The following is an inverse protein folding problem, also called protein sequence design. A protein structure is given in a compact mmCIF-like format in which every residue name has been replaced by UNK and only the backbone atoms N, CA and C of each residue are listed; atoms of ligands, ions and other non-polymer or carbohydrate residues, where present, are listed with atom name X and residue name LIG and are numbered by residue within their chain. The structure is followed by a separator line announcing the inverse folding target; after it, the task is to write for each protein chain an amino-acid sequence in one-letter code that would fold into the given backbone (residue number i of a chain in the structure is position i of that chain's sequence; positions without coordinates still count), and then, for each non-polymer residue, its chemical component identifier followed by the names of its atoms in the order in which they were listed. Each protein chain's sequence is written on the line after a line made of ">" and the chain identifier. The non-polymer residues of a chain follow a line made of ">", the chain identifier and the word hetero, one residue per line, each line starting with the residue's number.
data_IF_305433026282
#
_entry.id   IF_305433026282
#
_cell.length_a   1.000
_cell.length_b   1.000
_cell.length_c   1.000
_cell.angle_alpha   90.00
_cell.angle_beta   90.00
_cell.angle_gamma   90.00
#
_symmetry.space_group_name_H-M   'P 1'
#
loop_
_entity.id
_entity.type
_entity.pdbx_description
1 polymer ?
#
# COMPACT_ATOMS: atom_id res chain seq x y z
N UNK A 1 -24.27 24.97 44.25
CA UNK A 1 -24.91 25.30 42.63
C UNK A 1 -23.90 26.09 41.81
N UNK A 2 -22.75 26.95 42.13
CA UNK A 2 -22.13 27.80 40.97
C UNK A 2 -21.35 27.42 40.38
N UNK A 3 -21.02 26.10 40.98
CA UNK A 3 -19.68 24.93 40.30
C UNK A 3 -19.91 24.00 39.19
N UNK A 4 -21.01 23.84 39.31
CA UNK A 4 -21.40 23.00 37.68
C UNK A 4 -21.91 24.10 36.76
N UNK A 5 -22.36 24.85 36.60
CA UNK A 5 -22.10 26.16 35.73
C UNK A 5 -21.23 26.41 34.95
N UNK A 6 -19.95 26.54 35.72
CA UNK A 6 -18.58 26.63 35.41
C UNK A 6 -18.10 25.44 34.55
N UNK A 7 -18.55 24.50 34.96
CA UNK A 7 -17.84 22.79 35.00
C UNK A 7 -18.36 22.75 33.38
N UNK A 8 -19.52 22.70 32.84
CA UNK A 8 -20.58 22.61 31.83
C UNK A 8 -19.80 23.36 30.49
N UNK A 9 -19.70 24.70 30.55
CA UNK A 9 -18.81 25.29 29.75
C UNK A 9 -17.46 25.02 28.99
N UNK A 10 -16.99 24.87 30.37
CA UNK A 10 -15.51 24.33 30.18
C UNK A 10 -15.54 22.78 29.68
N UNK A 11 -16.10 21.91 30.36
CA UNK A 11 -16.25 20.74 29.08
C UNK A 11 -16.57 20.74 27.81
N UNK A 12 -17.60 21.67 27.71
CA UNK A 12 -18.05 21.82 26.29
C UNK A 12 -17.21 22.64 25.42
N UNK A 13 -16.16 23.59 25.94
CA UNK A 13 -15.12 23.98 24.92
C UNK A 13 -13.70 22.94 24.66
N UNK A 14 -13.52 22.50 25.82
CA UNK A 14 -12.48 21.50 25.65
C UNK A 14 -13.18 20.22 25.13
N UNK A 15 -14.47 19.58 24.70
CA UNK A 15 -14.56 18.80 23.40
C UNK A 15 -14.78 19.11 22.39
N UNK A 16 -14.96 20.53 22.57
CA UNK A 16 -14.85 20.95 20.67
C UNK A 16 -13.56 21.44 20.74
N UNK A 17 -12.47 21.91 20.93
CA UNK A 17 -11.47 22.12 20.74
C UNK A 17 -10.73 20.49 20.38
N UNK A 18 -10.94 19.35 20.96
CA UNK A 18 -10.69 18.12 20.57
C UNK A 18 -11.48 17.58 19.05
N UNK A 19 -12.31 17.44 19.31
CA UNK A 19 -12.88 17.70 18.16
C UNK A 19 -12.51 18.15 16.49
N UNK A 20 -12.23 19.62 16.91
CA UNK A 20 -11.51 20.56 15.95
C UNK A 20 -10.04 19.98 15.22
N UNK A 21 -9.48 20.10 16.49
CA UNK A 21 -7.63 19.48 16.16
C UNK A 21 -7.59 18.00 15.88
N UNK A 22 -8.58 17.03 15.56
CA UNK A 22 -8.72 15.77 15.16
C UNK A 22 -9.13 16.46 13.79
N UNK A 23 -9.63 16.70 13.70
CA UNK A 23 -9.92 17.47 12.59
C UNK A 23 -9.03 17.94 11.33
N UNK A 24 -8.12 18.61 11.84
CA UNK A 24 -6.78 19.34 11.11
C UNK A 24 -6.25 18.65 10.97
N UNK A 25 -6.07 17.34 11.41
CA UNK A 25 -4.77 16.02 11.62
C UNK A 25 -4.96 15.26 10.37
N UNK A 26 -6.48 14.42 10.47
CA UNK A 26 -6.84 13.77 9.87
C UNK A 26 -7.14 14.35 8.25
N UNK A 27 -7.21 16.08 7.72
CA UNK A 27 -7.35 16.94 6.49
C UNK A 27 -5.82 16.65 5.82
N UNK A 28 -4.75 16.94 7.24
CA UNK A 28 -3.44 17.36 6.60
C UNK A 28 -3.06 15.70 6.28
N UNK A 29 -3.67 14.38 6.57
CA UNK A 29 -2.86 13.24 6.32
C UNK A 29 -3.97 12.68 4.70
N UNK A 30 -4.92 13.19 4.63
CA UNK A 30 -5.85 13.11 3.75
C UNK A 30 -5.03 14.08 2.55
N UNK A 31 -4.81 15.00 2.44
CA UNK A 31 -3.83 15.67 1.74
C UNK A 31 -2.60 14.78 1.16
N UNK A 32 -1.76 14.59 2.22
CA UNK A 32 -0.62 13.44 1.86
C UNK A 32 -1.37 12.48 1.24
N UNK A 33 -2.58 12.04 1.18
CA UNK A 33 -2.62 10.62 0.64
C UNK A 33 -3.22 11.44 -0.84
N UNK A 34 -3.63 12.05 -1.14
CA UNK A 34 -4.43 12.62 -2.44
C UNK A 34 -2.88 13.24 -3.31
N UNK A 35 -1.74 13.84 -2.53
CA UNK A 35 -0.62 13.71 -3.40
C UNK A 35 0.47 12.81 -3.39
N UNK A 36 -0.71 11.65 -3.31
CA UNK A 36 0.37 10.04 -3.50
C UNK A 36 1.91 9.91 -2.22
N UNK A 37 1.60 10.53 -1.73
CA UNK A 37 3.00 10.97 -0.66
C UNK A 37 2.70 10.03 1.12
N UNK A 38 2.29 8.45 0.11
CA UNK A 38 2.07 7.52 0.85
C UNK A 38 2.57 7.22 2.10
N UNK A 39 4.57 7.55 1.92
CA UNK A 39 5.14 7.50 3.51
C UNK A 39 4.89 8.28 4.56
N UNK A 40 4.53 9.78 4.16
CA UNK A 40 4.32 10.65 4.65
C UNK A 40 2.78 10.48 5.46
N UNK A 41 1.70 10.09 4.95
CA UNK A 41 0.28 9.62 4.88
C UNK A 41 0.27 9.21 5.51
N UNK A 42 1.25 7.87 5.92
CA UNK A 42 1.04 6.89 6.83
C UNK A 42 1.74 7.07 8.04
N UNK A 43 2.20 8.14 8.28
CA UNK A 43 2.77 8.96 9.71
C UNK A 43 2.00 10.20 9.65
N UNK A 44 1.00 10.74 9.41
CA UNK A 44 0.36 11.64 9.79
C UNK A 44 -0.95 10.10 10.13
N UNK A 45 -1.58 9.62 9.46
CA UNK A 45 -3.03 9.05 9.62
C UNK A 45 -2.12 7.77 11.01
N UNK A 46 -1.60 7.77 11.53
CA UNK A 46 -0.99 6.97 12.53
C UNK A 46 -0.72 8.07 13.61
N UNK A 47 -0.47 8.94 13.79
CA UNK A 47 -0.95 9.77 14.91
C UNK A 47 -2.75 10.29 15.20
N UNK A 48 -3.82 10.54 14.07
CA UNK A 48 -4.99 10.38 14.16
C UNK A 48 -5.20 9.27 14.70
N UNK A 49 -4.86 8.05 14.62
CA UNK A 49 -5.32 6.65 15.44
C UNK A 49 -4.72 6.70 16.57
N UNK A 50 -3.10 7.41 16.83
CA UNK A 50 -3.30 7.59 18.57
C UNK A 50 -4.20 8.56 19.05
N UNK A 51 -4.91 9.37 18.44
CA UNK A 51 -5.69 9.31 19.24
C UNK A 51 -7.66 9.32 18.98
N UNK A 52 -7.54 8.95 18.34
CA UNK A 52 -8.84 8.03 17.98
C UNK A 52 -8.90 6.75 17.09
N UNK A 53 -8.89 5.75 17.69
CA UNK A 53 -8.21 4.45 17.39
C UNK A 53 -9.00 3.91 16.24
N UNK A 54 -10.42 4.32 16.56
CA UNK A 54 -11.61 3.68 15.79
C UNK A 54 -11.82 4.68 14.69
N UNK A 55 -11.07 5.70 14.20
CA UNK A 55 -11.38 6.46 13.33
C UNK A 55 -11.50 5.50 11.66
N UNK A 56 -12.67 4.58 11.36
CA UNK A 56 -13.04 4.40 10.17
C UNK A 56 -11.96 5.14 8.91
N UNK A 57 -12.12 6.58 8.54
CA UNK A 57 -11.29 7.02 7.43
C UNK A 57 -9.95 7.17 7.34
N UNK A 58 -9.23 6.90 8.87
CA UNK A 58 -7.47 6.64 8.68
C UNK A 58 -7.92 5.42 8.44
N UNK A 59 -8.37 4.65 9.48
CA UNK A 59 -7.76 3.04 9.29
C UNK A 59 -7.93 2.79 7.73
N UNK A 60 -9.25 3.03 6.85
CA UNK A 60 -9.31 2.72 5.58
C UNK A 60 -7.89 3.42 4.82
N UNK A 61 -7.82 4.70 5.10
CA UNK A 61 -6.78 5.12 4.12
C UNK A 61 -5.00 4.94 4.36
N UNK A 62 -5.25 4.54 5.62
CA UNK A 62 -3.63 4.05 6.58
C UNK A 62 -3.21 2.68 5.48
N UNK A 63 -4.69 1.90 5.78
CA UNK A 63 -4.53 0.60 4.83
C UNK A 63 -4.10 1.05 3.93
N UNK A 64 -4.79 1.33 2.66
CA UNK A 64 -4.69 1.68 1.76
C UNK A 64 -3.08 2.28 1.21
N UNK A 65 -2.74 2.93 1.99
CA UNK A 65 -0.95 3.48 1.60
C UNK A 65 -0.29 2.44 1.67
N UNK A 66 -0.45 1.47 3.02
CA UNK A 66 0.17 0.23 3.05
C UNK A 66 0.43 -0.27 1.72
N UNK A 67 -0.99 -0.75 1.35
CA UNK A 67 -1.22 -1.31 -0.14
C UNK A 67 -0.85 -1.02 -1.27
N UNK A 68 -0.61 0.37 -0.94
CA UNK A 68 0.20 0.91 -2.00
C UNK A 68 1.54 1.07 -2.37
N UNK A 69 2.19 0.92 -1.14
CA UNK A 69 3.54 0.83 -0.91
C UNK A 69 3.86 -0.59 -1.43
N UNK A 70 2.99 -1.54 -1.62
CA UNK A 70 3.16 -3.22 -1.94
C UNK A 70 3.66 -3.46 -0.38
N UNK A 71 3.19 -3.23 1.02
CA UNK A 71 3.27 -3.50 2.14
C UNK A 71 1.77 -4.55 2.57
N UNK A 72 2.03 -5.48 1.97
CA UNK A 72 0.52 -5.71 2.16
C UNK A 72 -0.13 -6.78 3.31
N UNK A 73 1.36 -6.99 4.34
CA UNK A 73 1.43 -7.37 5.79
C UNK A 73 0.83 -6.57 6.58
N UNK A 74 1.40 -5.14 6.50
CA UNK A 74 0.87 -4.10 7.37
C UNK A 74 -0.46 -3.62 6.75
N UNK A 75 -1.23 -3.41 5.77
CA UNK A 75 -1.99 -2.84 4.82
C UNK A 75 -3.51 -4.14 5.65
N UNK A 76 -2.65 -5.66 5.40
CA UNK A 76 -4.20 -6.87 5.98
C UNK A 76 -4.36 -6.21 7.47
N UNK A 77 -3.21 -5.50 8.63
CA UNK A 77 -3.87 -5.83 10.11
C UNK A 77 -4.75 -4.23 9.91
N UNK A 78 -4.61 -3.33 9.42
CA UNK A 78 -5.13 -2.51 9.35
C UNK A 78 -7.08 -2.44 8.95
N UNK A 79 -6.89 -3.27 7.83
CA UNK A 79 -8.19 -3.35 7.09
C UNK A 79 -9.11 -4.26 8.33
N UNK A 80 -8.18 -5.43 8.63
CA UNK A 80 -8.75 -6.40 9.85
C UNK A 80 -9.58 -5.38 10.70
N UNK A 81 -9.12 -4.55 11.36
CA UNK A 81 -9.36 -3.62 12.42
C UNK A 81 -10.29 -2.47 11.76
N UNK A 82 -10.42 -2.20 10.31
CA UNK A 82 -11.52 -1.50 10.08
C UNK A 82 -13.06 -2.28 9.63
N UNK A 83 -12.60 -3.81 9.68
CA UNK A 83 -14.06 -4.93 9.21
C UNK A 83 -14.65 -4.91 11.14
N UNK A 84 -13.44 -4.34 11.96
CA UNK A 84 -14.42 -4.21 13.21
C UNK A 84 -15.67 -3.28 13.59
N UNK A 85 -15.62 -2.55 12.69
CA UNK A 85 -16.17 -0.80 12.80
C UNK A 85 -17.43 -1.17 12.05
N UNK A 86 -18.56 -0.44 12.39
CA UNK A 86 -19.72 -0.41 11.71
C UNK A 86 -19.79 0.68 10.68
N UNK A 87 -20.91 -0.13 9.78
CA UNK A 87 -21.27 0.99 8.44
C UNK A 87 -19.47 1.53 7.72
N UNK A 88 -18.68 0.24 7.35
CA UNK A 88 -17.88 -0.01 6.73
C UNK A 88 -17.76 0.44 4.65
N UNK A 89 -17.43 1.41 4.42
CA UNK A 89 -17.93 1.80 3.17
C UNK A 89 -17.41 0.26 2.23
N UNK A 90 -18.12 -0.47 1.00
CA UNK A 90 -17.98 -0.99 0.45
C UNK A 90 -16.76 -1.45 -0.67
N UNK A 91 -16.63 -0.08 -0.78
CA UNK A 91 -15.27 -0.12 -1.65
C UNK A 91 -13.71 -1.06 -0.37
N UNK A 92 -13.93 -0.95 0.99
CA UNK A 92 -12.70 -1.44 1.36
C UNK A 92 -13.11 -3.23 1.76
N UNK A 93 -14.26 -3.29 1.23
CA UNK A 93 -14.17 -5.10 1.27
C UNK A 93 -13.28 -5.11 0.00
N UNK A 94 -13.34 -4.74 -1.41
CA UNK A 94 -12.89 -5.22 -2.15
C UNK A 94 -10.98 -4.52 -1.93
N UNK A 95 -10.79 -3.87 -1.14
CA UNK A 95 -9.54 -3.38 -1.01
C UNK A 95 -8.83 -4.36 -0.48
N UNK A 96 -9.45 -5.11 0.73
CA UNK A 96 -9.08 -5.97 1.60
C UNK A 96 -9.38 -7.50 0.98
N UNK A 97 -9.81 -7.26 0.36
CA UNK A 97 -9.87 -8.92 -0.77
C UNK A 97 -8.81 -8.88 -1.47
N UNK A 98 -8.56 -7.84 -1.88
CA UNK A 98 -7.49 -7.82 -2.69
C UNK A 98 -5.75 -7.51 -2.07
N UNK A 99 -5.92 -7.28 -0.67
CA UNK A 99 -5.13 -7.21 0.38
C UNK A 99 -4.73 -9.03 0.58
N UNK A 100 -5.73 -9.76 0.89
CA UNK A 100 -5.51 -11.04 1.28
C UNK A 100 -5.02 -11.76 -0.07
N UNK A 101 -5.64 -11.97 -0.90
CA UNK A 101 -5.16 -12.39 -2.74
C UNK A 101 -3.94 -11.79 -2.73
N UNK A 102 -3.57 -10.70 -2.62
CA UNK A 102 -1.96 -10.85 -2.56
C UNK A 102 -1.11 -11.42 -1.56
N UNK A 103 -1.71 -11.79 -0.20
CA UNK A 103 -0.93 -12.23 -0.01
C UNK A 103 -1.23 -14.17 0.54
N UNK A 104 -2.17 -14.39 -0.88
CA UNK A 104 -2.12 -15.63 -0.88
C UNK A 104 -3.29 -16.33 -0.24
N UNK A 105 -4.19 -15.63 1.04
CA UNK A 105 -5.05 -16.13 1.27
C UNK A 105 -6.72 -15.96 0.59
N UNK A 106 -6.42 -16.75 -0.53
CA UNK A 106 -7.78 -17.34 -1.21
C UNK A 106 -8.94 -17.30 -0.79
N UNK A 107 -9.34 -17.95 -0.13
CA UNK A 107 -10.40 -18.11 0.77
C UNK A 107 -11.02 -17.21 1.26
N UNK A 108 -10.11 -16.31 1.93
CA UNK A 108 -10.54 -14.89 2.46
C UNK A 108 -10.76 -13.96 1.67
N UNK A 109 -9.81 -13.90 1.31
CA UNK A 109 -10.63 -12.89 -0.10
C UNK A 109 -11.42 -12.92 -0.43
N UNK A 110 -11.96 -14.71 -1.10
CA UNK A 110 -13.42 -14.89 -1.67
C UNK A 110 -14.48 -13.97 -0.72
N UNK A 111 -14.28 -14.38 0.27
CA UNK A 111 -15.65 -14.16 1.55
C UNK A 111 -15.98 -12.63 1.49
N UNK A 112 -14.62 -11.68 1.26
CA UNK A 112 -14.80 -10.56 1.47
C UNK A 112 -15.30 -9.54 0.06
N UNK A 113 -14.68 -10.95 -1.02
CA UNK A 113 -15.06 -10.62 -2.36
C UNK A 113 -16.97 -10.48 -2.52
N UNK A 114 -17.45 -11.49 -2.07
CA UNK A 114 -18.70 -11.59 -1.73
C UNK A 114 -19.65 -10.55 -1.35
N UNK A 115 -18.86 -10.14 0.18
CA UNK A 115 -19.65 -8.66 0.68
C UNK A 115 -19.78 -7.47 -0.15
N UNK A 116 -18.67 -7.40 -0.95
CA UNK A 116 -18.47 -6.43 -2.16
C UNK A 116 -19.54 -6.72 -3.06
N UNK A 117 -19.85 -7.77 -3.55
CA UNK A 117 -20.98 -7.86 -4.24
C UNK A 117 -22.08 -8.27 -3.76
N UNK A 118 -22.32 -7.76 -2.75
CA UNK A 118 -23.69 -7.56 -2.39
C UNK A 118 -24.33 -5.97 -2.92
N UNK A 119 -23.23 -5.40 -3.02
CA UNK A 119 -23.57 -3.93 -3.60
C UNK A 119 -23.52 -3.73 -5.63
N UNK A 120 -21.88 -4.62 -5.95
CA UNK A 120 -21.85 -4.36 -7.05
C UNK A 120 -21.18 -5.94 -7.69
N UNK A 121 -22.68 -6.60 -8.14
CA UNK A 121 -22.53 -7.90 -8.07
C UNK A 121 -21.80 -8.59 -9.18
N UNK A 122 -21.82 -7.81 -10.57
CA UNK A 122 -20.31 -8.47 -11.50
C UNK A 122 -19.06 -8.30 -11.23
N UNK A 123 -18.86 -7.33 -10.29
CA UNK A 123 -16.97 -7.11 -10.07
C UNK A 123 -16.49 -8.02 -8.73
N UNK A 124 -17.87 -7.96 -7.73
CA UNK A 124 -17.33 -8.62 -6.76
C UNK A 124 -17.41 -10.35 -7.20
N UNK A 125 -18.21 -10.77 -7.83
CA UNK A 125 -18.30 -11.93 -8.52
C UNK A 125 -17.11 -12.65 -9.31
N UNK A 126 -16.57 -11.42 -10.30
CA UNK A 126 -15.48 -11.55 -11.08
C UNK A 126 -14.39 -12.25 -10.17
N UNK A 127 -13.97 -11.16 -9.11
CA UNK A 127 -13.14 -11.22 -8.12
C UNK A 127 -13.04 -12.97 -6.89
N UNK A 128 -14.27 -13.11 -7.05
CA UNK A 128 -14.34 -14.27 -6.26
C UNK A 128 -14.18 -15.33 -7.14
N UNK A 129 -14.35 -15.51 -8.54
CA UNK A 129 -14.03 -16.49 -9.25
C UNK A 129 -12.71 -16.60 -9.51
N UNK A 130 -11.90 -15.58 -9.53
CA UNK A 130 -10.59 -15.23 -9.48
C UNK A 130 -10.04 -16.23 -8.14
N UNK A 131 -10.60 -16.21 -7.20
CA UNK A 131 -10.15 -17.12 -6.47
C UNK A 131 -10.37 -18.26 -5.91
N UNK A 132 -11.41 -18.67 -6.79
CA UNK A 132 -11.97 -20.30 -7.37
C UNK A 132 -11.05 -20.81 -7.99
N UNK A 133 -10.19 -20.31 -8.89
CA UNK A 133 -9.21 -20.59 -9.79
C UNK A 133 -8.19 -20.40 -9.74
N UNK A 134 -7.58 -19.75 -8.57
CA UNK A 134 -6.52 -19.70 -7.89
C UNK A 134 -6.16 -21.04 -6.40
N UNK A 135 -7.31 -21.69 -5.70
CA UNK A 135 -7.68 -22.33 -5.26
C UNK A 135 -7.23 -23.72 -5.97
N UNK A 136 -8.47 -23.60 -7.25
CA UNK A 136 -8.53 -25.09 -7.51
C UNK A 136 -6.68 -25.40 -8.66
N UNK A 137 -6.14 -24.44 -8.61
CA UNK A 137 -4.68 -24.50 -9.19
C UNK A 137 -3.59 -24.61 -7.96
N UNK A 138 -3.79 -24.26 -6.77
CA UNK A 138 -2.28 -24.15 -5.56
C UNK A 138 -1.69 -24.80 -5.71
N UNK A 139 -2.02 -26.32 -6.14
CA UNK A 139 -1.81 -27.50 -6.02
C UNK A 139 -1.00 -28.10 -7.58
N UNK A 140 -1.07 -27.12 -8.66
CA UNK A 140 -0.47 -27.60 -10.10
C UNK A 140 1.15 -27.60 -10.12
N UNK A 141 1.43 -28.48 -10.45
CA UNK A 141 2.89 -28.26 -11.11
C UNK A 141 2.85 -27.55 -12.07
N UNK A 142 4.09 -26.24 -11.30
CA UNK A 142 4.64 -25.27 -12.46
C UNK A 142 5.01 -26.18 -13.74
N UNK A 143 4.52 -25.09 -14.65
CA UNK A 143 4.89 -24.83 -16.00
C UNK A 143 6.23 -25.19 -16.58
N UNK A 144 7.22 -24.43 -15.18
CA UNK A 144 8.17 -23.80 -15.41
C UNK A 144 8.86 -23.27 -14.10
N UNK A 145 10.16 -23.85 -13.71
CA UNK A 145 11.08 -23.34 -12.43
C UNK A 145 11.40 -22.39 -13.18
N UNK A 146 11.30 -20.81 -11.61
CA UNK A 146 12.24 -19.85 -12.57
C UNK A 146 13.22 -19.90 -11.20
N UNK A 147 14.53 -19.40 -11.94
CA UNK A 147 15.88 -19.66 -11.01
C UNK A 147 16.17 -17.91 -10.88
N UNK A 148 17.03 -17.14 -9.93
CA UNK A 148 17.39 -16.06 -10.06
C UNK A 148 18.82 -16.29 -10.95
N UNK A 149 18.94 -15.52 -12.10
CA UNK A 149 20.03 -15.04 -13.18
C UNK A 149 21.12 -14.37 -11.69
N UNK A 150 22.68 -14.35 -12.40
CA UNK A 150 23.55 -13.53 -12.13
C UNK A 150 23.24 -11.91 -11.68
N UNK A 151 22.67 -11.77 -13.12
CA UNK A 151 22.23 -10.38 -13.01
C UNK A 151 20.92 -9.58 -12.00
N UNK A 152 20.39 -10.56 -11.56
CA UNK A 152 19.05 -10.00 -10.69
C UNK A 152 20.08 -9.54 -9.32
N UNK A 153 19.12 -8.57 -8.59
CA UNK A 153 19.25 -7.62 -7.32
C UNK A 153 18.04 -8.19 -6.32
N UNK A 154 18.24 -7.67 -5.35
CA UNK A 154 17.15 -7.36 -4.38
C UNK A 154 16.44 -6.27 -4.18
N UNK A 155 16.70 -5.58 -5.51
CA UNK A 155 16.40 -4.19 -5.98
C UNK A 155 15.09 -4.03 -7.21
N UNK A 156 13.98 -3.34 -7.02
CA UNK A 156 13.52 -3.11 -7.93
C UNK A 156 14.50 -2.78 -9.57
N UNK A 157 13.61 -3.16 -10.79
CA UNK A 157 13.80 -3.09 -12.09
C UNK A 157 12.78 -2.64 -13.05
N UNK A 158 13.17 -1.78 -14.06
CA UNK A 158 11.77 -1.39 -14.35
C UNK A 158 11.99 -0.84 -15.84
N UNK A 159 10.99 -0.87 -16.65
CA UNK A 159 10.82 -1.06 -18.07
C UNK A 159 12.04 -1.69 -18.79
N UNK A 160 12.38 -2.86 -18.69
CA UNK A 160 12.98 -3.17 -19.64
C UNK A 160 12.35 -2.81 -21.35
N UNK A 161 13.84 -2.67 -22.00
CA UNK A 161 13.32 -2.27 -23.55
C UNK A 161 14.67 -2.63 -24.42
N UNK A 162 14.50 -3.40 -25.18
CA UNK A 162 15.85 -3.72 -26.55
C UNK A 162 15.98 -2.02 -26.60
N UNK A 163 17.34 -2.25 -27.07
CA UNK A 163 18.03 -1.28 -27.18
C UNK A 163 18.92 -1.97 -28.59
N UNK A 164 19.86 -0.84 -29.30
CA UNK A 164 20.61 -1.28 -30.66
C UNK A 164 21.71 -2.48 -30.10
N UNK A 165 21.79 -3.41 -31.58
CA UNK A 165 22.83 -4.61 -31.39
C UNK A 165 22.72 -5.43 -30.01
N UNK A 166 21.27 -6.15 -29.73
CA UNK A 166 20.44 -6.97 -28.51
C UNK A 166 21.08 -6.56 -27.89
N UNK A 167 21.26 -5.12 -27.34
CA UNK A 167 21.55 -4.75 -25.91
C UNK A 167 20.34 -4.87 -25.19
N UNK A 168 20.00 -4.39 -23.86
CA UNK A 168 18.84 -4.53 -23.11
C UNK A 168 18.88 -2.88 -22.26
N UNK A 169 17.80 -2.47 -22.36
CA UNK A 169 18.17 -0.66 -21.45
C UNK A 169 16.97 -0.98 -20.23
N UNK A 170 17.57 -0.85 -19.02
CA UNK A 170 16.42 -0.51 -17.85
C UNK A 170 16.71 0.70 -16.63
N UNK A 171 15.38 0.67 -15.84
CA UNK A 171 16.31 1.67 -15.09
C UNK A 171 16.26 1.07 -13.38
N UNK A 172 16.88 0.52 -12.63
CA UNK A 172 17.22 -0.19 -11.50
C UNK A 172 17.59 0.56 -10.57
N UNK A 173 17.01 0.09 -9.40
CA UNK A 173 17.59 0.92 -7.76
C UNK A 173 18.96 0.13 -7.48
N UNK A 174 19.86 -0.44 -7.85
CA UNK A 174 20.82 -1.31 -8.00
C UNK A 174 21.96 -0.45 -7.57
N UNK A 175 22.81 -0.86 -6.86
CA UNK A 175 23.88 0.28 -6.07
C UNK A 175 25.04 -0.71 -6.17
N UNK A 176 25.29 -1.90 -6.84
CA UNK A 176 26.53 -2.30 -6.81
C UNK A 176 27.45 -2.77 -8.24
N UNK A 177 26.68 -1.94 -9.26
CA UNK A 177 26.78 -1.04 -10.48
C UNK A 177 27.38 0.05 -10.10
N UNK A 178 28.61 0.62 -10.09
CA UNK A 178 29.06 2.17 -10.11
C UNK A 178 29.59 2.61 -11.60
N UNK A 179 28.81 3.77 -11.89
CA UNK A 179 29.79 4.34 -13.02
C UNK A 179 31.46 4.51 -12.85
N UNK A 180 32.01 4.34 -14.12
CA UNK A 180 33.65 4.83 -13.60
C UNK A 180 33.74 5.99 -13.32
N UNK A 181 34.44 6.74 -11.84
CA UNK A 181 34.15 8.69 -12.11
C UNK A 181 34.97 8.99 -11.54
N UNK A 182 36.15 8.64 -12.81
CA UNK A 182 37.54 9.81 -12.73
C UNK A 182 36.85 10.88 -13.29
N UNK A 183 36.94 11.80 -11.88
CA UNK A 183 36.67 13.81 -12.84
C UNK A 183 35.51 14.31 -12.23
N UNK A 184 34.56 13.52 -11.66
CA UNK A 184 33.37 14.37 -11.35
C UNK A 184 33.15 14.85 -10.33
N UNK A 185 32.88 16.95 -10.47
CA UNK A 185 32.53 17.45 -9.64
C UNK A 185 31.41 17.35 -8.85
N UNK A 186 30.87 16.59 -7.88
CA UNK A 186 29.30 16.73 -7.16
C UNK A 186 29.49 16.04 -6.02
N UNK A 187 29.14 16.05 -4.91
CA UNK A 187 28.75 15.17 -4.13
C UNK A 187 27.05 14.46 -4.25
N UNK A 188 27.40 12.85 -4.55
CA UNK A 188 26.18 12.14 -4.87
C UNK A 188 25.43 12.66 -4.26
N UNK A 189 23.95 12.87 -5.26
CA UNK A 189 22.63 12.19 -5.00
C UNK A 189 22.47 11.13 -4.53
N UNK A 190 22.10 9.96 -3.82
CA UNK A 190 22.52 8.67 -4.13
C UNK A 190 20.77 8.89 -4.98
N UNK A 191 21.02 8.66 -6.06
CA UNK A 191 20.16 8.48 -6.96
C UNK A 191 19.65 6.83 -7.23
N UNK A 192 18.69 6.99 -6.59
CA UNK A 192 17.94 5.46 -6.58
C UNK A 192 17.09 5.61 -7.68
N UNK A 193 16.50 4.65 -8.34
CA UNK A 193 16.36 4.30 -9.68
C UNK A 193 17.95 4.85 -10.86
N UNK A 194 18.23 3.98 -11.03
CA UNK A 194 19.50 4.77 -12.52
C UNK A 194 19.18 4.14 -13.76
N UNK A 195 19.57 4.65 -15.25
CA UNK A 195 19.08 3.67 -16.04
C UNK A 195 20.71 2.87 -16.31
N UNK A 196 20.35 1.39 -16.71
CA UNK A 196 21.43 0.46 -16.95
C UNK A 196 21.41 0.03 -18.13
N UNK A 197 21.74 -0.49 -18.83
CA UNK A 197 22.76 -0.73 -20.29
C UNK A 197 23.21 -2.36 -19.87
N UNK A 198 22.28 -3.80 -20.45
CA UNK A 198 23.00 -4.65 -20.25
C UNK A 198 23.20 -5.15 -22.12
N UNK A 199 23.87 -6.17 -21.88
CA UNK A 199 24.15 -7.22 -23.03
C UNK A 199 24.16 -8.79 -22.07
N UNK A 200 23.83 -9.49 -23.18
CA UNK A 200 23.66 -10.93 -23.37
C UNK A 200 25.29 -11.79 -23.25
N UNK A 201 26.22 -12.33 -22.44
CA UNK A 201 27.10 -12.20 -22.34
C UNK A 201 27.23 -13.66 -23.40
N UNK A 202 28.16 -13.71 -23.82
CA UNK A 202 28.36 -15.09 -24.90
C UNK A 202 28.44 -16.48 -24.39
N UNK A 203 28.49 -16.08 -23.05
CA UNK A 203 28.34 -17.57 -22.27
C UNK A 203 26.95 -17.80 -22.19
#
# INVERSE_FOLDING_TARGET
>A
MNFLKIILPVLFISLSFTTTYSQFSLRKANKQYELYAFNLAINSYLKVLDKQPRNVEALGKLADCYRHLNRMDEAEKYYAQLMEMRNVDPVYYLQYGHTLRALGRYEEAKRYYYKYAEKYPVAGNHYAESCNFAIARQHDQPAAETTNEFVNTNTDDFGPAIFTEGRVVFASGRRDIRPDRRGAPRPALTLNNQLFISTRDAN
#
